data_IF_200109764474
#
_entry.id   IF_200109764474
#
_cell.length_a   1.000
_cell.length_b   1.000
_cell.length_c   1.000
_cell.angle_alpha   90.00
_cell.angle_beta   90.00
_cell.angle_gamma   90.00
#
_symmetry.space_group_name_H-M   'P 1'
#
loop_
_entity.id
_entity.type
_entity.pdbx_description
1 polymer ?
#
# COMPACT_ATOMS: atom_id res chain seq x y z
N UNK A 1 20.57 4.14 42.84
CA UNK A 1 19.87 4.70 42.35
C UNK A 1 20.34 5.18 40.66
N UNK A 2 20.55 3.90 39.76
CA UNK A 2 21.19 4.02 38.52
C UNK A 2 20.22 4.63 37.75
N UNK A 3 20.66 6.29 36.87
CA UNK A 3 19.91 6.74 36.13
C UNK A 3 20.00 5.52 35.10
N UNK A 4 18.83 5.39 34.19
CA UNK A 4 18.84 4.81 33.10
C UNK A 4 18.89 6.26 31.88
N UNK A 5 19.83 6.68 31.61
CA UNK A 5 20.08 6.97 29.98
C UNK A 5 19.56 6.70 29.31
N UNK A 6 17.94 7.48 29.10
CA UNK A 6 17.28 7.07 27.76
C UNK A 6 17.80 7.36 26.26
N UNK A 7 18.10 6.42 25.73
CA UNK A 7 18.72 6.09 24.41
C UNK A 7 17.86 7.25 23.46
N UNK A 8 18.69 8.85 22.97
CA UNK A 8 18.20 9.67 22.22
C UNK A 8 17.27 8.81 21.37
N UNK A 9 15.76 9.50 21.01
CA UNK A 9 14.77 9.41 19.79
C UNK A 9 15.60 9.07 18.74
N UNK A 10 15.89 8.40 17.94
CA UNK A 10 15.96 8.65 16.59
C UNK A 10 15.73 9.76 15.45
N UNK A 11 16.30 10.43 14.81
CA UNK A 11 15.60 11.26 14.39
C UNK A 11 14.30 10.66 13.20
N UNK A 12 13.60 11.65 13.26
CA UNK A 12 11.85 10.68 12.45
C UNK A 12 12.41 9.96 10.94
N UNK A 13 13.70 10.27 9.99
CA UNK A 13 13.94 9.58 9.06
C UNK A 13 15.13 9.12 8.92
N UNK A 14 15.35 8.05 10.26
CA UNK A 14 16.77 8.12 10.50
C UNK A 14 16.52 6.13 10.71
N UNK A 15 16.99 5.52 10.03
CA UNK A 15 16.83 3.98 10.57
C UNK A 15 17.46 3.75 11.76
N UNK A 16 16.52 3.18 12.27
CA UNK A 16 16.08 2.58 13.69
C UNK A 16 16.86 0.53 14.00
N UNK A 17 17.55 0.58 14.86
CA UNK A 17 18.09 -0.99 15.29
C UNK A 17 16.64 -1.68 15.57
N UNK A 18 16.53 -2.53 15.32
CA UNK A 18 15.23 -3.79 15.65
C UNK A 18 16.14 -4.64 16.43
N UNK A 19 15.26 -5.68 16.69
CA UNK A 19 15.24 -7.09 17.88
C UNK A 19 16.30 -7.40 17.08
N UNK A 20 16.49 -7.82 16.34
CA UNK A 20 17.61 -8.76 14.88
C UNK A 20 19.32 -7.92 15.45
N UNK A 21 19.17 -7.02 15.71
CA UNK A 21 20.48 -5.64 15.63
C UNK A 21 20.71 -5.40 14.52
N UNK A 22 19.55 -5.45 13.30
CA UNK A 22 19.67 -4.78 11.76
C UNK A 22 19.22 -3.44 11.47
N UNK A 23 19.53 -2.91 11.27
CA UNK A 23 18.74 -1.52 10.96
C UNK A 23 17.75 -1.16 9.96
N UNK A 24 16.12 -0.88 10.59
CA UNK A 24 15.04 -0.86 9.26
C UNK A 24 15.12 0.66 9.56
N UNK A 25 13.64 1.22 8.87
CA UNK A 25 12.25 1.92 9.09
C UNK A 25 12.17 2.15 10.32
N UNK A 26 11.76 3.37 11.09
CA UNK A 26 11.12 3.07 12.27
C UNK A 26 9.72 2.51 12.57
N UNK A 27 8.95 2.94 11.69
CA UNK A 27 7.56 2.43 11.55
C UNK A 27 7.19 1.53 11.80
N UNK A 28 8.92 0.32 10.71
CA UNK A 28 8.55 -1.34 11.16
C UNK A 28 8.86 -1.71 12.29
N UNK A 29 9.67 -0.55 13.05
CA UNK A 29 9.91 -1.20 14.47
C UNK A 29 8.99 -1.50 15.85
N UNK A 30 8.06 -1.91 15.66
CA UNK A 30 7.36 -2.38 16.78
C UNK A 30 6.53 -3.79 17.42
N UNK A 31 6.44 -4.11 15.99
CA UNK A 31 5.61 -4.96 16.21
C UNK A 31 6.46 -6.33 14.87
N UNK A 32 6.12 -7.97 15.14
CA UNK A 32 7.28 -9.09 14.50
C UNK A 32 5.87 -8.94 12.49
N UNK A 33 4.42 -8.89 13.20
CA UNK A 33 4.10 -8.56 11.83
C UNK A 33 4.46 -7.47 11.07
N UNK A 34 4.69 -6.43 11.50
CA UNK A 34 5.05 -4.69 10.89
C UNK A 34 6.46 -5.05 10.17
N UNK A 35 7.26 -5.79 11.10
CA UNK A 35 8.59 -6.16 10.62
C UNK A 35 9.15 -7.33 9.64
N UNK A 36 8.33 -7.90 9.53
CA UNK A 36 7.68 -9.03 8.41
C UNK A 36 7.18 -8.75 7.16
N UNK A 37 6.34 -7.68 7.40
CA UNK A 37 5.67 -7.23 6.14
C UNK A 37 6.72 -5.95 5.65
N UNK A 38 6.99 -5.19 6.39
CA UNK A 38 8.41 -4.41 5.71
C UNK A 38 9.59 -5.06 4.84
N UNK A 39 10.02 -6.54 5.62
CA UNK A 39 11.04 -6.99 5.29
C UNK A 39 10.97 -7.69 3.98
N UNK A 40 9.90 -7.99 3.59
CA UNK A 40 9.44 -8.74 2.71
C UNK A 40 8.15 -8.69 1.75
N UNK A 41 7.72 -7.35 2.21
CA UNK A 41 6.75 -7.14 1.31
C UNK A 41 6.84 -5.57 0.79
N UNK A 42 7.28 -4.60 1.58
CA UNK A 42 7.26 -3.26 1.41
C UNK A 42 8.35 -2.73 0.73
N UNK A 43 7.47 -2.06 -0.60
CA UNK A 43 8.65 -1.42 -1.71
C UNK A 43 9.04 -2.68 -2.85
N UNK A 44 9.17 -4.04 -2.71
CA UNK A 44 9.24 -4.66 -3.67
C UNK A 44 8.44 -4.65 -4.43
N UNK A 45 9.07 -4.50 -5.82
CA UNK A 45 8.11 -4.50 -7.13
C UNK A 45 7.17 -5.30 -7.05
N UNK A 46 5.64 -5.68 -7.09
CA UNK A 46 4.99 -6.18 -7.85
C UNK A 46 4.17 -5.99 -9.24
N UNK A 47 3.44 -7.04 -9.75
CA UNK A 47 3.54 -6.43 -11.25
C UNK A 47 2.02 -7.31 -11.63
N UNK A 48 1.26 -7.93 -10.87
CA UNK A 48 0.12 -8.51 -10.81
C UNK A 48 -1.03 -8.00 -10.56
N UNK A 49 -1.53 -7.82 -11.59
CA UNK A 49 -3.04 -6.88 -11.27
C UNK A 49 -3.82 -7.01 -9.91
N UNK A 50 -3.81 -8.63 -9.75
CA UNK A 50 -4.79 -8.82 -8.12
C UNK A 50 -4.36 -8.07 -6.69
N UNK A 51 -2.93 -8.02 -6.99
CA UNK A 51 -1.88 -7.93 -6.11
C UNK A 51 -1.76 -6.23 -5.66
N UNK A 52 -1.60 -5.73 -6.92
CA UNK A 52 -2.18 -4.10 -7.09
C UNK A 52 -3.66 -3.88 -6.77
N UNK A 53 -4.59 -4.38 -7.26
CA UNK A 53 -5.73 -4.17 -6.56
C UNK A 53 -6.31 -4.58 -5.34
N UNK A 54 -5.87 -5.31 -4.61
CA UNK A 54 -5.96 -5.86 -3.06
C UNK A 54 -5.01 -4.76 -2.87
N UNK A 55 -3.90 -4.01 -3.04
CA UNK A 55 -3.53 -2.87 -2.65
C UNK A 55 -4.34 -2.01 -2.35
N UNK A 56 -4.35 -1.24 -3.38
CA UNK A 56 -5.47 0.45 -3.79
C UNK A 56 -6.73 -0.28 -3.05
N UNK A 57 -6.94 -1.18 -2.99
CA UNK A 57 -8.57 -1.57 -1.72
C UNK A 57 -7.84 -1.39 -0.45
N UNK A 58 -6.94 -2.25 0.06
CA UNK A 58 -6.35 -1.75 1.65
C UNK A 58 -6.23 -0.79 1.58
N UNK A 59 -5.53 0.32 0.76
CA UNK A 59 -4.83 1.54 1.28
C UNK A 59 -6.76 2.53 1.36
N UNK A 60 -7.16 2.20 0.83
CA UNK A 60 -8.59 3.15 0.70
C UNK A 60 -9.00 3.12 2.45
N UNK A 61 -8.84 1.58 3.04
CA UNK A 61 -9.26 1.46 4.46
C UNK A 61 -8.31 2.21 5.65
N UNK A 62 -7.21 2.69 4.91
CA UNK A 62 -5.82 2.99 6.13
C UNK A 62 -6.57 4.38 6.57
N UNK A 63 -7.39 5.49 6.30
CA UNK A 63 -8.06 7.05 6.09
C UNK A 63 -8.46 6.68 7.63
N UNK A 64 -7.71 7.01 8.50
CA UNK A 64 -8.09 7.31 9.93
C UNK A 64 -7.62 6.02 11.25
N UNK A 65 -7.29 5.36 10.69
CA UNK A 65 -6.76 4.12 11.22
C UNK A 65 -4.87 3.71 10.88
N UNK A 66 -4.06 2.75 12.15
CA UNK A 66 -2.83 2.46 11.76
C UNK A 66 -3.15 1.76 10.72
N UNK A 67 -1.34 1.42 9.49
CA UNK A 67 -1.54 0.21 9.05
C UNK A 67 -1.66 -1.25 9.24
N UNK A 68 -0.95 -1.53 10.44
CA UNK A 68 -1.24 -2.20 11.14
C UNK A 68 -2.60 -2.85 11.39
N UNK A 69 -3.71 -1.84 11.97
CA UNK A 69 -5.23 -2.65 12.20
C UNK A 69 -5.60 -2.99 10.88
N UNK A 70 -5.38 -2.59 9.31
CA UNK A 70 -5.16 -2.92 8.20
C UNK A 70 -4.38 -4.22 7.92
N UNK A 71 -3.46 -4.39 7.86
CA UNK A 71 -2.55 -5.50 7.65
C UNK A 71 -2.96 -6.38 8.73
N UNK A 72 -3.51 -6.33 10.27
CA UNK A 72 -4.14 -7.25 10.64
C UNK A 72 -5.27 -7.90 10.70
N UNK A 73 -6.08 -7.30 9.83
CA UNK A 73 -7.52 -8.06 9.19
C UNK A 73 -6.92 -8.25 7.62
N UNK A 74 -5.97 -9.03 7.08
CA UNK A 74 -5.86 -8.63 5.62
C UNK A 74 -6.13 -9.82 5.04
N UNK A 75 -6.22 -10.79 5.97
CA UNK A 75 -6.35 -12.03 5.79
C UNK A 75 -8.31 -12.55 5.10
N UNK A 76 -8.89 -11.28 6.75
CA UNK A 76 -10.32 -11.29 6.74
C UNK A 76 -10.71 -10.54 5.29
N UNK A 77 -9.72 -9.60 5.25
CA UNK A 77 -10.60 -8.54 3.73
C UNK A 77 -10.06 -9.77 2.70
N UNK A 78 -8.96 -10.32 2.62
CA UNK A 78 -9.06 -11.71 1.65
C UNK A 78 -10.52 -12.76 1.22
N UNK A 79 -10.67 -12.75 2.51
CA UNK A 79 -12.04 -13.94 2.60
C UNK A 79 -13.37 -13.42 2.05
N UNK A 80 -13.54 -11.87 2.58
CA UNK A 80 -14.39 -10.87 2.91
C UNK A 80 -14.90 -10.21 1.19
N UNK A 81 -13.60 -10.09 0.44
CA UNK A 81 -13.74 -10.01 -1.25
C UNK A 81 -13.17 -10.61 -1.99
N UNK A 82 -13.42 -12.27 -1.75
CA UNK A 82 -13.27 -13.44 -2.74
C UNK A 82 -11.60 -13.20 -3.13
N UNK A 83 -10.36 -12.83 -2.29
CA UNK A 83 -9.08 -12.85 -2.49
C UNK A 83 -8.77 -11.61 -3.22
N UNK A 84 -9.51 -10.62 -3.66
CA UNK A 84 -9.60 -9.51 -4.45
C UNK A 84 -9.48 -9.58 -6.03
N UNK A 85 -10.31 -11.05 -6.41
CA UNK A 85 -10.60 -11.54 -7.46
C UNK A 85 -11.47 -10.37 -8.20
N UNK A 86 -10.80 -9.32 -9.57
CA UNK A 86 -11.37 -8.16 -9.40
C UNK A 86 -13.05 -8.63 -10.15
N UNK A 87 -12.73 -9.43 -11.24
CA UNK A 87 -14.26 -10.01 -11.76
C UNK A 87 -15.52 -10.59 -10.15
N UNK A 88 -14.97 -11.11 -9.86
CA UNK A 88 -16.04 -11.77 -8.30
C UNK A 88 -16.05 -10.45 -7.73
N UNK A 89 -15.19 -9.33 -7.19
CA UNK A 89 -15.68 -8.12 -6.55
C UNK A 89 -16.75 -7.34 -6.93
N UNK A 90 -16.62 -6.84 -8.28
CA UNK A 90 -17.28 -5.95 -9.40
C UNK A 90 -18.59 -6.70 -9.25
N UNK A 91 -18.94 -8.05 -9.46
CA UNK A 91 -20.26 -8.57 -9.25
C UNK A 91 -20.95 -8.92 -7.76
N UNK A 92 -20.26 -8.26 -6.32
CA UNK A 92 -20.49 -8.25 -5.27
C UNK A 92 -22.16 -6.92 -5.75
N UNK A 93 -23.15 -7.25 -4.27
CA UNK A 93 -24.41 -6.57 -4.62
C UNK A 93 -24.57 -5.35 -3.63
N UNK A 94 -25.53 -4.80 -3.29
CA UNK A 94 -26.13 -4.09 -1.65
C UNK A 94 -26.05 -5.23 -0.82
N UNK A 95 -26.45 -6.50 -0.78
CA UNK A 95 -26.90 -7.23 0.53
C UNK A 95 -25.50 -7.53 0.21
N UNK A 96 -24.80 -7.71 -0.34
CA UNK A 96 -23.24 -8.03 0.18
C UNK A 96 -22.54 -6.50 0.90
N UNK A 97 -22.76 -5.31 0.54
CA UNK A 97 -22.43 -4.74 1.26
C UNK A 97 -23.49 -4.77 3.00
N UNK A 98 -24.57 -4.82 2.88
CA UNK A 98 -25.26 -4.88 4.22
C UNK A 98 -24.72 -6.09 4.90
N UNK A 99 -24.06 -7.27 4.65
CA UNK A 99 -23.66 -8.48 5.03
C UNK A 99 -22.36 -7.98 5.27
N UNK A 100 -21.63 -7.33 4.51
CA UNK A 100 -19.94 -7.35 5.23
C UNK A 100 -19.74 -6.36 6.10
N UNK A 101 -21.16 -5.08 6.41
CA UNK A 101 -20.88 -4.30 7.25
C UNK A 101 -21.08 -5.66 8.77
N UNK A 102 -21.67 -5.87 9.07
CA UNK A 102 -21.91 -7.25 10.06
C UNK A 102 -20.54 -8.20 10.19
N UNK A 103 -19.71 -7.72 9.60
CA UNK A 103 -18.62 -8.52 9.73
C UNK A 103 -17.88 -7.61 10.60
N UNK A 104 -16.86 -8.46 11.69
CA UNK A 104 -16.42 -8.14 12.63
C UNK A 104 -14.83 -8.04 12.12
N UNK A 105 -14.51 -8.70 10.94
CA UNK A 105 -13.21 -9.40 10.50
C UNK A 105 -12.23 -8.30 9.93
N UNK A 106 -13.21 -7.42 9.11
CA UNK A 106 -12.89 -6.40 8.41
C UNK A 106 -13.25 -4.78 9.17
N UNK A 107 -13.17 -3.60 8.47
CA UNK A 107 -13.24 -2.64 8.79
C UNK A 107 -14.71 -1.84 8.47
N UNK A 108 -15.77 -2.20 8.80
CA UNK A 108 -17.28 -1.92 8.79
C UNK A 108 -17.44 -0.41 9.04
N UNK A 109 -16.54 0.44 7.74
CA UNK A 109 -17.34 1.59 7.19
C UNK A 109 -18.05 1.43 5.58
N UNK A 110 -19.50 1.57 5.47
CA UNK A 110 -20.28 1.40 4.37
C UNK A 110 -19.59 1.97 3.11
N UNK A 111 -19.28 3.55 2.98
CA UNK A 111 -18.43 3.82 1.75
C UNK A 111 -17.07 3.18 1.60
N UNK A 112 -16.57 2.68 2.08
CA UNK A 112 -15.43 1.93 1.75
C UNK A 112 -15.30 0.42 1.10
N UNK A 113 -16.23 -0.08 1.80
CA UNK A 113 -16.75 -1.14 1.32
C UNK A 113 -17.49 -1.12 0.33
N UNK A 114 -17.99 0.15 0.06
CA UNK A 114 -19.08 0.29 -1.52
C UNK A 114 -17.95 0.66 -2.28
N UNK A 115 -17.15 1.18 -2.54
CA UNK A 115 -15.92 2.13 -2.67
C UNK A 115 -15.28 0.61 -3.74
N UNK A 116 -14.90 -0.27 -2.31
CA UNK A 116 -14.26 -1.79 -3.40
C UNK A 116 -14.93 -2.46 -4.33
N UNK A 117 -16.06 -2.59 -4.35
CA UNK A 117 -17.04 -2.64 -5.44
C UNK A 117 -17.10 -2.08 -6.51
N UNK A 118 -17.41 -0.65 -6.13
CA UNK A 118 -16.83 0.37 -7.53
C UNK A 118 -15.47 0.09 -7.77
N UNK A 119 -14.32 0.15 -7.45
CA UNK A 119 -13.10 0.25 -7.76
C UNK A 119 -13.20 -0.78 -8.57
N UNK A 120 -13.61 -1.60 -7.97
CA UNK A 120 -13.96 -3.28 -9.34
C UNK A 120 -13.79 -3.42 -10.30
N UNK A 121 -15.25 -2.68 -10.48
CA UNK A 121 -16.04 -2.09 -11.92
C UNK A 121 -15.53 -1.46 -12.74
N UNK A 122 -14.81 -0.31 -11.64
CA UNK A 122 -13.41 0.88 -12.73
C UNK A 122 -12.54 0.11 -13.07
N UNK A 123 -11.47 -1.16 -12.37
CA UNK A 123 -10.93 -1.90 -12.93
C UNK A 123 -11.53 -2.82 -14.54
N UNK A 124 -12.05 -3.49 -14.17
CA UNK A 124 -13.23 -4.33 -15.56
C UNK A 124 -12.54 -2.96 -16.76
N UNK A 125 -13.36 -1.87 -16.73
CA UNK A 125 -13.43 -0.59 -17.73
C UNK A 125 -12.12 -0.32 -18.30
N UNK A 126 -11.24 -0.55 -17.21
CA UNK A 126 -9.85 0.27 -17.51
C UNK A 126 -9.04 -1.50 -18.18
N UNK A 127 -9.50 -2.77 -18.14
CA UNK A 127 -9.06 -3.79 -18.83
C UNK A 127 -9.36 -3.63 -20.08
N UNK A 128 -10.97 -3.30 -20.72
CA UNK A 128 -11.33 -3.19 -21.68
C UNK A 128 -10.25 -2.40 -22.67
N UNK A 129 -9.67 -1.58 -22.46
CA UNK A 129 -8.73 -0.09 -22.69
C UNK A 129 -7.33 -0.32 -22.21
N UNK A 130 -6.73 -1.60 -21.66
CA UNK A 130 -5.56 -1.48 -21.60
C UNK A 130 -4.96 -2.81 -21.01
N UNK A 131 -3.98 -2.94 -21.31
CA UNK A 131 -3.03 -4.17 -20.90
C UNK A 131 -3.56 -5.04 -20.10
N UNK A 132 -3.14 -4.18 -18.90
CA UNK A 132 -3.57 -5.12 -17.14
C UNK A 132 -3.22 -3.24 -16.40
N UNK A 133 -3.89 -3.70 -15.43
CA UNK A 133 -4.28 -2.28 -14.11
C UNK A 133 -1.88 -2.35 -13.48
N UNK A 134 -1.64 -3.52 -14.06
CA UNK A 134 0.21 -3.35 -13.75
C UNK A 134 0.55 -1.96 -14.73
N UNK A 135 0.35 -2.45 -16.31
CA UNK A 135 0.88 -1.54 -16.70
C UNK A 135 0.60 -0.07 -16.75
N UNK A 136 -1.08 0.22 -16.25
CA UNK A 136 -1.48 1.17 -15.58
C UNK A 136 -0.58 1.65 -14.26
N UNK A 137 -0.58 1.20 -13.64
CA UNK A 137 -0.36 2.00 -12.27
C UNK A 137 1.42 2.08 -12.77
N UNK A 138 2.28 0.94 -13.01
CA UNK A 138 3.50 1.49 -13.55
C UNK A 138 4.12 2.74 -14.69
N UNK A 139 2.95 2.67 -15.18
CA UNK A 139 3.30 4.10 -16.33
C UNK A 139 3.25 5.42 -15.44
N UNK A 140 3.03 5.09 -14.18
CA UNK A 140 2.83 6.40 -12.95
C UNK A 140 4.52 6.33 -12.18
N UNK A 141 5.50 5.38 -12.79
CA UNK A 141 6.45 5.20 -11.93
C UNK A 141 7.49 6.14 -12.02
N UNK A 142 7.71 7.09 -10.86
CA UNK A 142 8.89 8.36 -11.04
C UNK A 142 9.90 8.83 -10.94
N UNK A 143 10.55 9.13 -12.10
CA UNK A 143 11.71 9.62 -12.14
C UNK A 143 12.55 9.53 -11.13
N UNK A 144 13.39 8.92 -10.24
CA UNK A 144 14.13 9.05 -9.41
C UNK A 144 14.55 10.68 -8.95
N UNK A 145 15.04 11.76 -9.65
CA UNK A 145 15.28 13.23 -9.08
C UNK A 145 14.34 13.64 -9.22
N UNK A 146 13.06 13.34 -9.17
CA UNK A 146 11.71 14.09 -8.69
C UNK A 146 11.69 13.50 -7.22
N UNK A 147 11.94 12.77 -6.80
CA UNK A 147 11.86 11.97 -5.43
C UNK A 147 12.09 12.97 -3.65
N UNK A 148 11.46 13.39 -3.48
CA UNK A 148 11.87 13.50 -2.14
C UNK A 148 12.98 12.42 -1.31
N UNK A 149 13.79 13.26 -0.52
CA UNK A 149 14.47 12.12 0.44
C UNK A 149 13.18 11.12 1.17
N UNK A 150 13.56 10.21 1.61
CA UNK A 150 12.90 9.09 1.50
C UNK A 150 12.32 9.18 3.50
N UNK A 151 10.71 8.81 3.28
CA UNK A 151 9.72 8.73 4.31
C UNK A 151 9.55 10.70 4.78
N UNK A 152 10.36 11.54 3.89
CA UNK A 152 9.87 12.83 4.43
C UNK A 152 8.81 13.80 3.71
N UNK A 153 8.20 12.65 2.55
CA UNK A 153 7.00 13.43 2.08
C UNK A 153 5.54 12.29 2.32
N UNK A 154 4.92 12.84 2.05
CA UNK A 154 3.29 12.15 2.16
C UNK A 154 2.76 11.75 0.97
N UNK A 155 3.34 13.09 -0.03
CA UNK A 155 2.58 12.77 -1.35
C UNK A 155 3.87 12.89 -2.94
N UNK A 156 3.72 12.62 -4.03
CA UNK A 156 4.85 12.60 -4.77
C UNK A 156 3.66 13.77 -6.04
N UNK A 157 4.83 14.35 -6.83
CA UNK A 157 4.00 14.85 -8.31
C UNK A 157 3.08 13.40 -9.44
N UNK A 158 4.19 12.13 -8.86
CA UNK A 158 3.06 10.97 -9.36
C UNK A 158 1.92 10.64 -8.98
N UNK A 159 2.12 11.08 -7.65
CA UNK A 159 0.48 10.13 -7.30
C UNK A 159 -0.24 11.03 -7.18
N UNK A 160 -0.49 12.56 -7.49
CA UNK A 160 -0.96 13.31 -7.19
C UNK A 160 -1.97 13.47 -9.04
N UNK A 161 -0.72 12.87 -9.87
CA UNK A 161 -1.34 12.69 -11.33
C UNK A 161 -2.22 11.33 -10.76
N UNK A 162 -1.64 10.33 -10.52
CA UNK A 162 -2.32 9.02 -10.16
C UNK A 162 -3.63 8.99 -9.90
N UNK A 163 -3.87 9.94 -9.08
CA UNK A 163 -4.78 9.80 -8.37
C UNK A 163 -5.93 11.04 -8.87
N UNK A 164 -5.71 11.84 -9.28
CA UNK A 164 -6.51 12.69 -10.20
C UNK A 164 -7.14 11.89 -11.61
N UNK A 165 -6.16 11.00 -12.15
CA UNK A 165 -6.45 9.77 -13.08
C UNK A 165 -7.33 9.02 -12.71
N UNK A 166 -7.06 8.07 -11.61
CA UNK A 166 -8.12 7.54 -11.12
C UNK A 166 -9.77 7.66 -10.47
N UNK A 167 -9.44 8.89 -10.43
CA UNK A 167 -10.83 10.15 -9.88
C UNK A 167 -10.87 10.09 -11.30
N UNK A 168 -10.60 10.70 -11.91
CA UNK A 168 -11.40 10.65 -13.36
C UNK A 168 -12.17 9.42 -13.86
N UNK A 169 -11.59 8.41 -13.85
CA UNK A 169 -12.43 6.92 -13.86
C UNK A 169 -12.81 6.65 -13.26
N UNK A 170 -13.52 7.52 -11.97
CA UNK A 170 -14.26 7.24 -10.99
C UNK A 170 -14.07 6.05 -9.93
N UNK A 171 -13.03 5.97 -10.00
CA UNK A 171 -12.04 5.29 -9.12
C UNK A 171 -12.54 6.21 -7.37
N UNK A 172 -12.47 5.73 -6.64
CA UNK A 172 -13.12 6.15 -5.47
C UNK A 172 -12.28 6.00 -4.14
N UNK A 173 -12.04 6.68 -3.13
CA UNK A 173 -11.03 6.29 -1.37
C UNK A 173 -9.74 6.39 -2.27
N UNK A 174 -9.46 6.95 -2.92
CA UNK A 174 -7.88 6.75 -3.54
C UNK A 174 -7.38 8.16 -4.13
N UNK A 175 -7.03 8.92 -2.97
CA UNK A 175 -6.52 10.39 -2.56
C UNK A 175 -5.09 10.40 -3.04
N UNK A 176 -4.29 11.66 -3.39
CA UNK A 176 -3.05 11.80 -3.43
C UNK A 176 -1.91 10.72 -1.93
N UNK A 177 -2.41 11.04 -1.54
CA UNK A 177 -1.90 10.22 -0.08
C UNK A 177 -1.76 8.72 -0.22
N UNK A 178 -3.21 8.43 -0.22
CA UNK A 178 -3.54 6.98 -0.55
C UNK A 178 -2.68 6.32 -1.37
N UNK A 179 -2.12 7.32 -2.88
CA UNK A 179 -2.01 6.78 -3.91
C UNK A 179 -0.36 6.50 -3.63
N UNK A 180 -0.09 7.19 -3.04
CA UNK A 180 1.18 7.48 -2.39
C UNK A 180 1.50 6.59 -1.76
N UNK A 181 1.19 6.29 -0.55
CA UNK A 181 1.17 4.87 0.14
C UNK A 181 1.29 3.64 -0.42
N UNK A 182 0.73 3.25 -1.73
CA UNK A 182 0.40 2.14 -2.39
C UNK A 182 1.73 2.00 -3.85
N UNK A 183 1.85 3.05 -4.18
CA UNK A 183 3.22 3.27 -4.71
C UNK A 183 4.56 3.01 -4.15
N UNK A 184 4.51 3.27 -2.66
CA UNK A 184 5.64 3.10 -1.86
C UNK A 184 5.85 1.58 -1.58
N UNK A 185 4.23 1.05 -1.47
CA UNK A 185 4.43 -0.20 -0.77
C UNK A 185 4.31 -1.23 -1.84
N UNK A 186 4.18 -0.57 -3.52
CA UNK A 186 3.97 -1.98 -4.42
C UNK A 186 5.57 -1.53 -5.37
N UNK A 187 6.28 -1.02 -5.26
CA UNK A 187 7.65 -1.03 -5.05
C UNK A 187 8.04 0.03 -6.44
N UNK A 188 6.45 1.25 -6.77
CA UNK A 188 6.84 1.82 -7.46
C UNK A 188 7.64 2.97 -7.22
N UNK A 189 7.82 3.38 -5.91
CA UNK A 189 9.02 4.18 -4.99
C UNK A 189 9.61 3.10 -3.41
N UNK A 190 11.24 3.54 -4.20
CA UNK A 190 11.91 3.07 -2.77
C UNK A 190 12.06 4.16 -1.54
N UNK A 191 10.86 4.09 -0.84
CA UNK A 191 11.00 5.02 0.37
C UNK A 191 11.53 4.41 1.56
N UNK A 192 12.16 3.28 1.48
CA UNK A 192 13.09 3.11 2.61
C UNK A 192 14.35 3.52 2.62
N UNK A 193 14.55 3.99 4.19
CA UNK A 193 15.36 5.44 4.43
C UNK A 193 16.92 5.10 4.54
N UNK A 194 17.58 6.10 4.35
CA UNK A 194 19.05 5.31 4.18
C UNK A 194 20.02 5.11 5.20
N UNK A 195 20.33 3.78 4.97
CA UNK A 195 20.57 2.94 6.42
C UNK A 195 19.62 1.88 6.71
N UNK A 196 18.30 1.90 6.23
CA UNK A 196 17.74 0.61 6.47
C UNK A 196 18.12 -0.65 5.24
N UNK A 197 18.40 -1.93 6.40
CA UNK A 197 19.27 -2.57 5.61
C UNK A 197 18.60 -3.22 4.26
N UNK A 198 17.47 -3.18 4.27
CA UNK A 198 16.13 -3.90 3.12
C UNK A 198 16.13 -3.33 1.90
N UNK A 199 16.81 -1.86 2.13
CA UNK A 199 16.73 -0.78 0.73
C UNK A 199 17.81 -1.24 -0.26
N UNK A 200 18.82 -1.44 0.04
CA UNK A 200 19.59 -2.53 -1.20
C UNK A 200 18.86 -3.94 -1.79
N UNK A 201 18.35 -4.50 -0.83
CA UNK A 201 17.63 -5.36 -1.32
C UNK A 201 16.59 -5.42 -2.18
N UNK A 202 15.86 -4.26 -1.97
CA UNK A 202 14.41 -3.33 -2.97
C UNK A 202 15.07 -2.84 -3.94
N UNK A 203 16.02 -1.92 -3.82
CA UNK A 203 17.48 -1.56 -5.10
C UNK A 203 16.98 -2.42 -6.60
N UNK A 204 17.67 -3.98 -5.84
CA UNK A 204 17.96 -4.98 -6.47
C UNK A 204 16.73 -5.74 -7.24
N UNK A 205 16.22 -5.77 -6.04
CA UNK A 205 14.58 -6.45 -6.77
C UNK A 205 13.98 -5.75 -7.97
N UNK A 206 14.23 -4.09 -7.68
CA UNK A 206 13.77 -3.37 -8.80
C UNK A 206 13.98 -3.15 -9.73
N UNK A 207 16.04 -3.56 -9.76
CA UNK A 207 16.65 -3.48 -10.96
C UNK A 207 16.33 -4.66 -11.65
N UNK A 208 15.97 -5.78 -11.12
CA UNK A 208 15.86 -7.51 -11.89
C UNK A 208 14.32 -7.57 -12.60
N UNK A 209 13.34 -6.14 -12.21
CA UNK A 209 11.92 -6.17 -12.76
C UNK A 209 11.74 -6.00 -13.79
N UNK A 210 11.10 -7.00 -14.47
CA UNK A 210 10.56 -6.25 -15.76
C UNK A 210 9.36 -5.26 -15.65
N UNK A 211 8.95 -4.55 -15.82
CA UNK A 211 7.67 -3.38 -15.62
C UNK A 211 6.82 -3.74 -16.59
N UNK A 212 5.44 -4.55 -16.09
CA UNK A 212 4.44 -5.05 -17.33
C UNK A 212 4.03 -4.05 -18.06
#
# INVERSE_FOLDING_TARGET
MGEQQGQPRPAPHAATVASDGLPRCLWSVGTPDLLNYHDTEWGFPVGTDRALFEKLCLESFQSGLSWRTVLAKRESFRSAFHGFEIARVARLTEDDVARLLQDPGIIRHRGKIAAVINNARRAEELLEQQESLAAFAWSFEPEPEGLAAPQTASTSAASVTMSKELKRRGWQFLGPTTVFAFMQAMGLINDHVHGCTVRSTVEKARAGFSRP
#
